data_IF_469877239802
#
_entry.id   IF_469877239802
#
_cell.length_a   1.000
_cell.length_b   1.000
_cell.length_c   1.000
_cell.angle_alpha   90.00
_cell.angle_beta   90.00
_cell.angle_gamma   90.00
#
_symmetry.space_group_name_H-M   'P 1'
#
loop_
_entity.id
_entity.type
_entity.pdbx_description
1 polymer ?
#
# COMPACT_ATOMS: atom_id res chain seq x y z
N UNK A 1 -32.38 18.79 -2.69
CA UNK A 1 -32.85 17.96 -3.80
C UNK A 1 -32.72 15.98 -3.29
N UNK A 2 -34.00 15.62 -3.70
CA UNK A 2 -33.67 14.32 -3.08
C UNK A 2 -33.31 13.54 -4.65
N UNK A 3 -32.24 12.97 -4.42
CA UNK A 3 -31.50 12.64 -5.51
C UNK A 3 -31.91 11.00 -6.03
N UNK A 4 -32.81 10.43 -7.33
CA UNK A 4 -33.29 9.58 -7.17
C UNK A 4 -32.23 8.48 -7.29
N UNK A 5 -32.36 6.81 -6.99
CA UNK A 5 -31.46 6.35 -6.94
C UNK A 5 -30.93 5.75 -8.18
N UNK A 6 -31.60 5.95 -9.79
CA UNK A 6 -31.21 5.69 -11.13
C UNK A 6 -30.13 6.66 -11.09
N UNK A 7 -30.70 8.12 -11.03
CA UNK A 7 -29.53 8.79 -11.39
C UNK A 7 -27.97 8.60 -10.60
N UNK A 8 -27.95 8.44 -9.29
CA UNK A 8 -26.83 7.98 -9.24
C UNK A 8 -26.15 6.77 -9.75
N UNK A 9 -26.62 5.97 -10.30
CA UNK A 9 -26.00 4.75 -11.05
C UNK A 9 -26.12 5.57 -12.36
N UNK A 10 -26.52 6.53 -12.96
CA UNK A 10 -26.09 7.34 -14.24
C UNK A 10 -24.78 8.15 -14.17
N UNK A 11 -24.63 8.85 -12.98
CA UNK A 11 -23.49 9.52 -12.68
C UNK A 11 -22.11 8.58 -12.70
N UNK A 12 -22.22 7.56 -12.05
CA UNK A 12 -20.66 6.44 -11.96
C UNK A 12 -20.70 5.67 -13.39
N UNK A 13 -21.88 6.10 -14.49
CA UNK A 13 -21.53 5.74 -15.68
C UNK A 13 -19.88 6.28 -16.76
N UNK A 14 -19.52 7.57 -16.39
CA UNK A 14 -18.28 7.90 -17.29
C UNK A 14 -17.00 7.49 -16.44
N UNK A 15 -16.98 7.56 -15.25
CA UNK A 15 -16.30 7.07 -14.32
C UNK A 15 -15.85 5.22 -14.68
N UNK A 16 -17.10 4.80 -14.24
CA UNK A 16 -16.48 2.77 -14.98
C UNK A 16 -16.31 2.84 -16.63
N UNK A 17 -16.96 3.79 -17.58
CA UNK A 17 -16.04 3.55 -18.56
C UNK A 17 -14.79 4.56 -18.50
N UNK A 18 -14.32 5.43 -17.94
CA UNK A 18 -12.75 5.60 -17.93
C UNK A 18 -11.93 4.73 -17.74
N UNK A 19 -12.05 4.07 -16.60
CA UNK A 19 -11.47 2.93 -15.36
C UNK A 19 -11.62 1.85 -15.95
N UNK A 20 -12.36 1.46 -16.68
CA UNK A 20 -12.67 0.18 -17.22
C UNK A 20 -11.55 -0.47 -18.09
N UNK A 21 -10.85 -2.07 -17.45
CA UNK A 21 -9.67 -2.41 -18.23
C UNK A 21 -8.58 -1.79 -17.45
N UNK A 22 -8.71 -0.76 -17.02
CA UNK A 22 -7.28 -0.13 -15.94
C UNK A 22 -6.89 -0.86 -14.69
N UNK A 23 -5.54 -0.92 -14.86
CA UNK A 23 -4.95 -1.50 -13.47
C UNK A 23 -4.87 -0.47 -12.35
N UNK A 24 -5.25 -0.49 -11.17
CA UNK A 24 -5.81 0.41 -10.09
C UNK A 24 -4.49 -0.85 -8.75
N UNK A 25 -3.25 -0.09 -8.33
CA UNK A 25 -2.88 -0.73 -7.25
C UNK A 25 -3.46 -0.06 -6.27
N UNK A 26 -4.17 -0.68 -5.09
CA UNK A 26 -4.72 -0.62 -3.30
C UNK A 26 -3.59 -0.59 -2.69
N UNK A 27 -2.88 0.27 -1.90
CA UNK A 27 -2.14 -0.43 -0.43
C UNK A 27 -3.03 -0.14 0.69
N UNK A 28 -3.49 -1.26 1.23
CA UNK A 28 -3.98 -1.10 2.62
C UNK A 28 -2.83 -0.78 3.87
N UNK A 29 -3.08 0.15 4.78
CA UNK A 29 -2.19 0.62 5.91
C UNK A 29 -3.15 1.11 6.58
N UNK A 30 -2.46 1.63 7.98
CA UNK A 30 -3.19 2.20 8.20
C UNK A 30 -3.83 1.82 10.02
N UNK A 31 -5.28 2.13 10.48
CA UNK A 31 -5.85 1.66 11.03
C UNK A 31 -6.90 0.60 10.77
N UNK A 32 -7.40 0.97 8.84
CA UNK A 32 -7.66 0.01 8.22
C UNK A 32 -7.51 -1.62 8.29
N UNK A 33 -6.05 -1.31 8.71
CA UNK A 33 -5.77 -2.76 8.92
C UNK A 33 -6.15 -3.99 10.36
N UNK A 34 -6.23 -2.81 11.22
CA UNK A 34 -6.81 -3.21 12.45
C UNK A 34 -8.17 -3.43 12.54
N UNK A 35 -9.04 -2.69 11.99
CA UNK A 35 -10.46 -2.29 12.54
C UNK A 35 -11.24 -3.85 11.36
N UNK A 36 -12.06 -4.67 11.75
CA UNK A 36 -11.97 -5.73 10.89
C UNK A 36 -13.27 -5.43 10.04
N UNK A 37 -14.13 -4.23 10.39
CA UNK A 37 -15.46 -3.47 9.88
C UNK A 37 -15.40 -2.33 8.70
N UNK A 38 -14.17 -1.59 9.05
CA UNK A 38 -13.20 -0.92 8.33
C UNK A 38 -12.65 -2.16 7.00
N UNK A 39 -11.57 -3.11 7.20
CA UNK A 39 -11.58 -3.96 6.62
C UNK A 39 -12.36 -4.29 5.84
N UNK A 40 -13.36 -5.39 5.80
CA UNK A 40 -14.69 -5.38 5.33
C UNK A 40 -15.21 -4.45 4.42
N UNK A 41 -15.30 -3.34 4.91
CA UNK A 41 -15.88 -2.24 3.77
C UNK A 41 -14.70 -1.84 2.49
N UNK A 42 -13.16 -1.54 2.78
CA UNK A 42 -12.72 -1.73 1.85
C UNK A 42 -12.16 -2.97 0.72
N UNK A 43 -12.77 -4.05 1.34
CA UNK A 43 -12.82 -5.31 0.48
C UNK A 43 -13.71 -4.80 -0.23
N UNK A 44 -15.26 -4.91 0.06
CA UNK A 44 -16.48 -4.50 -0.43
C UNK A 44 -15.83 -3.81 -1.72
N UNK A 45 -15.69 -2.58 -1.45
CA UNK A 45 -15.42 -1.57 -2.78
C UNK A 45 -14.53 -2.12 -3.01
N UNK A 46 -12.84 -2.58 -2.93
CA UNK A 46 -12.08 -3.03 -4.29
C UNK A 46 -12.93 -4.30 -5.14
N UNK A 47 -13.96 -4.92 -4.00
CA UNK A 47 -14.36 -6.36 -4.99
C UNK A 47 -15.44 -5.29 -6.45
N UNK A 48 -16.14 -4.47 -5.72
CA UNK A 48 -17.02 -3.69 -6.16
C UNK A 48 -16.02 -3.24 -7.80
N UNK A 49 -14.94 -2.43 -7.22
CA UNK A 49 -13.99 -2.01 -8.49
C UNK A 49 -13.78 -3.41 -9.73
N UNK A 50 -12.95 -4.26 -9.23
CA UNK A 50 -13.07 -5.23 -10.19
C UNK A 50 -14.53 -5.84 -10.73
N UNK A 51 -15.56 -5.75 -10.19
CA UNK A 51 -17.09 -6.02 -10.65
C UNK A 51 -17.46 -4.96 -11.97
N UNK A 52 -16.73 -4.07 -11.89
CA UNK A 52 -16.94 -2.76 -12.69
C UNK A 52 -15.71 -2.92 -14.07
N UNK A 53 -15.32 -3.51 -13.94
CA UNK A 53 -14.21 -4.26 -15.22
C UNK A 53 -12.80 -3.50 -14.58
N UNK A 54 -12.52 -3.28 -13.66
CA UNK A 54 -11.14 -2.87 -13.11
C UNK A 54 -10.30 -3.93 -13.02
N UNK A 55 -8.57 -3.69 -13.18
CA UNK A 55 -8.12 -4.87 -12.49
C UNK A 55 -7.31 -4.31 -11.39
N UNK A 56 -7.60 -4.73 -10.68
CA UNK A 56 -7.51 -4.75 -8.62
C UNK A 56 -6.59 -5.60 -8.18
N UNK A 57 -5.21 -4.81 -7.68
CA UNK A 57 -4.47 -5.74 -7.41
C UNK A 57 -4.22 -4.82 -5.77
N UNK A 58 -4.36 -5.25 -4.61
CA UNK A 58 -4.05 -5.41 -3.46
C UNK A 58 -2.66 -5.45 -2.82
N UNK A 59 -2.09 -4.52 -1.79
CA UNK A 59 -0.75 -4.56 -1.21
C UNK A 59 -0.95 -4.39 0.42
N UNK A 60 -0.54 -5.07 0.80
CA UNK A 60 -1.15 -4.86 2.41
C UNK A 60 0.22 -4.68 3.39
N UNK A 61 0.02 -3.88 4.24
CA UNK A 61 0.74 -3.53 5.28
C UNK A 61 0.63 -4.68 6.74
N UNK A 62 1.16 -4.69 7.82
CA UNK A 62 1.01 -5.73 9.18
C UNK A 62 1.51 -5.17 9.98
N UNK A 63 2.63 -3.78 10.13
CA UNK A 63 2.95 -3.35 11.32
C UNK A 63 2.64 -3.60 12.81
N UNK A 64 1.35 -3.37 13.01
CA UNK A 64 0.87 -3.37 14.29
C UNK A 64 0.33 -4.79 14.69
N UNK A 65 0.15 -6.04 13.44
CA UNK A 65 -0.16 -7.51 13.80
C UNK A 65 1.08 -8.30 14.23
N UNK A 66 2.32 -7.91 13.05
CA UNK A 66 3.77 -7.93 13.65
C UNK A 66 4.44 -7.55 15.18
N UNK A 67 4.11 -6.44 15.66
CA UNK A 67 4.54 -6.21 16.71
C UNK A 67 3.64 -6.67 17.82
N UNK A 68 2.30 -7.10 17.91
CA UNK A 68 1.61 -7.36 18.74
C UNK A 68 2.19 -9.03 18.93
N UNK A 69 2.23 -9.49 17.85
CA UNK A 69 3.15 -11.08 17.43
C UNK A 69 4.02 -11.47 18.29
N UNK A 70 5.19 -10.63 18.19
CA UNK A 70 6.45 -10.24 18.57
C UNK A 70 6.19 -10.30 20.23
N UNK A 71 5.59 -9.55 20.45
CA UNK A 71 5.04 -8.71 22.14
C UNK A 71 4.75 -10.55 22.90
N UNK A 72 3.87 -11.14 21.60
CA UNK A 72 3.06 -12.24 22.81
C UNK A 72 4.27 -13.38 22.73
N UNK A 73 5.63 -13.34 21.78
CA UNK A 73 6.67 -13.99 21.92
C UNK A 73 7.71 -13.71 22.97
N UNK A 74 7.48 -12.63 23.94
CA UNK A 74 8.81 -12.46 24.34
C UNK A 74 9.69 -10.91 24.05
N UNK A 75 9.52 -10.87 22.63
CA UNK A 75 10.31 -9.78 21.75
C UNK A 75 10.16 -8.84 21.79
N UNK A 76 10.93 -7.58 21.89
CA UNK A 76 10.38 -6.03 21.83
C UNK A 76 11.27 -5.34 20.66
N UNK A 77 9.40 -5.07 19.96
CA UNK A 77 10.11 -4.31 18.55
C UNK A 77 11.15 -3.16 18.38
N UNK A 78 12.00 -2.53 17.82
CA UNK A 78 12.52 -1.60 17.35
C UNK A 78 12.58 -1.09 16.38
N UNK A 79 11.71 0.62 16.06
CA UNK A 79 12.03 0.80 14.82
C UNK A 79 13.25 1.88 14.58
N UNK A 80 13.87 2.63 13.51
CA UNK A 80 14.34 3.02 12.89
C UNK A 80 14.53 4.28 11.87
N UNK A 81 14.36 5.43 11.71
CA UNK A 81 13.33 6.06 10.72
C UNK A 81 12.27 5.29 9.89
N UNK A 82 11.05 4.69 11.14
CA UNK A 82 9.84 4.32 10.77
C UNK A 82 9.93 2.78 10.13
N UNK A 83 11.66 2.27 9.59
CA UNK A 83 11.61 0.63 9.55
C UNK A 83 11.67 -0.04 10.73
N UNK A 84 11.62 -1.21 10.56
CA UNK A 84 11.91 -2.77 11.58
C UNK A 84 12.92 -3.04 11.49
N UNK A 85 13.52 -3.02 12.39
CA UNK A 85 14.90 -3.73 12.94
C UNK A 85 14.57 -5.40 12.50
N UNK A 86 15.30 -5.74 11.73
CA UNK A 86 14.40 -7.61 11.73
C UNK A 86 15.25 -7.94 11.51
N UNK A 87 15.96 -8.84 12.59
CA UNK A 87 16.70 -9.98 12.82
C UNK A 87 16.05 -11.27 11.78
N UNK A 88 16.41 -12.18 11.85
CA UNK A 88 16.26 -14.04 11.34
C UNK A 88 14.75 -13.70 11.74
N UNK A 89 15.13 -13.82 14.01
CA UNK A 89 13.22 -14.06 14.13
C UNK A 89 12.45 -12.99 13.85
N UNK A 90 12.86 -11.85 14.17
CA UNK A 90 11.80 -10.93 13.82
C UNK A 90 11.28 -11.43 11.87
N UNK A 91 12.22 -11.91 11.13
CA UNK A 91 11.67 -11.75 9.64
C UNK A 91 10.39 -13.19 9.75
N UNK A 92 11.05 -13.88 9.98
CA UNK A 92 10.19 -14.91 10.47
C UNK A 92 8.63 -15.15 10.90
N UNK A 93 8.66 -14.27 12.11
CA UNK A 93 7.46 -13.34 12.85
C UNK A 93 6.88 -12.76 11.46
N UNK A 94 7.50 -12.16 10.98
CA UNK A 94 6.82 -10.83 9.71
C UNK A 94 6.19 -12.08 8.85
N UNK A 95 7.41 -13.60 8.07
CA UNK A 95 6.78 -13.80 7.33
C UNK A 95 4.95 -14.53 8.09
N UNK A 96 4.85 -15.60 8.85
CA UNK A 96 4.18 -16.23 9.58
C UNK A 96 2.69 -14.72 9.90
N UNK A 97 3.45 -13.63 10.04
CA UNK A 97 2.15 -13.07 9.99
C UNK A 97 1.80 -12.40 8.26
N UNK A 98 2.23 -12.10 8.03
CA UNK A 98 1.54 -11.09 6.60
C UNK A 98 1.48 -12.18 5.89
N UNK A 99 2.13 -12.95 5.67
CA UNK A 99 2.13 -14.35 4.59
C UNK A 99 0.86 -14.99 4.94
N UNK A 100 1.04 -15.61 6.25
CA UNK A 100 -0.52 -16.76 6.89
C UNK A 100 -1.27 -15.78 7.21
N UNK A 101 -1.32 -15.22 8.45
CA UNK A 101 -2.63 -14.67 8.75
C UNK A 101 -3.22 -13.51 8.22
N UNK A 102 -2.32 -12.47 7.75
CA UNK A 102 -3.18 -11.03 6.84
C UNK A 102 -3.63 -11.61 5.70
N UNK A 103 -2.73 -11.81 5.18
CA UNK A 103 -2.93 -12.07 3.32
C UNK A 103 -3.68 -13.13 3.28
N UNK A 104 -3.63 -14.42 3.62
CA UNK A 104 -4.99 -15.18 3.53
C UNK A 104 -6.51 -14.59 4.35
N UNK A 105 -6.55 -13.77 5.70
CA UNK A 105 -7.63 -13.10 5.83
C UNK A 105 -8.58 -12.58 5.10
N UNK A 106 -7.40 -11.64 4.25
CA UNK A 106 -7.74 -11.16 3.36
C UNK A 106 -8.38 -11.31 1.73
N UNK A 107 -7.66 -12.87 1.65
CA UNK A 107 -8.19 -13.45 0.27
C UNK A 107 -9.96 -14.18 0.89
N UNK A 108 -9.97 -14.90 2.00
CA UNK A 108 -10.89 -15.42 2.52
C UNK A 108 -11.97 -14.49 2.65
N UNK A 109 -11.86 -12.57 3.15
CA UNK A 109 -13.25 -11.78 3.05
C UNK A 109 -13.06 -11.54 1.40
N UNK A 110 -12.67 -11.35 0.61
CA UNK A 110 -12.91 -11.44 -0.49
C UNK A 110 -13.52 -12.36 -1.52
N UNK A 111 -13.13 -13.67 -1.02
CA UNK A 111 -14.15 -15.01 -1.02
C UNK A 111 -15.30 -14.86 -0.62
N UNK A 112 -15.99 -14.66 0.78
CA UNK A 112 -16.86 -14.16 1.19
C UNK A 112 -17.49 -12.79 0.49
N UNK A 113 -16.90 -12.13 -0.28
CA UNK A 113 -18.09 -11.33 -1.30
C UNK A 113 -18.35 -11.68 -2.78
N UNK A 114 -17.97 -13.17 -2.69
CA UNK A 114 -18.46 -13.75 -4.21
C UNK A 114 -17.02 -13.53 -4.69
N UNK A 115 -16.42 -13.39 -4.98
CA UNK A 115 -15.24 -13.10 -5.98
C UNK A 115 -14.11 -13.50 -5.84
N UNK A 116 -13.32 -14.23 -6.76
CA UNK A 116 -11.42 -15.08 -6.50
C UNK A 116 -10.69 -13.74 -6.43
N UNK A 117 -9.55 -14.37 -5.12
CA UNK A 117 -8.31 -14.17 -5.10
C UNK A 117 -7.13 -14.76 -5.22
N UNK A 118 -6.32 -14.67 -5.10
CA UNK A 118 -4.79 -15.23 -4.99
C UNK A 118 -4.02 -14.41 -3.91
N UNK A 119 -3.72 -15.12 -2.76
CA UNK A 119 -2.34 -14.16 -1.96
C UNK A 119 -0.90 -14.81 -2.67
N UNK A 120 -0.19 -14.26 -2.21
CA UNK A 120 1.05 -14.14 -2.61
C UNK A 120 1.65 -13.43 -1.87
N UNK A 121 3.22 -13.64 -1.84
CA UNK A 121 4.20 -12.89 -1.35
C UNK A 121 5.43 -12.36 -2.16
N UNK A 122 6.09 -11.34 -2.18
CA UNK A 122 6.91 -10.77 -2.86
C UNK A 122 7.63 -12.11 -3.64
N UNK A 123 8.20 -13.08 -2.72
CA UNK A 123 8.84 -14.18 -3.05
C UNK A 123 8.08 -15.03 -4.46
N UNK A 124 6.82 -15.13 -4.54
CA UNK A 124 6.08 -15.52 -5.41
C UNK A 124 6.27 -15.27 -6.92
N UNK A 125 7.05 -16.37 -7.74
CA UNK A 125 7.44 -15.98 -9.34
C UNK A 125 8.47 -15.06 -9.32
N UNK A 126 8.89 -14.55 -7.91
CA UNK A 126 10.35 -13.80 -8.20
C UNK A 126 9.50 -12.53 -8.52
N UNK A 127 8.47 -11.81 -7.92
CA UNK A 127 7.50 -10.84 -7.91
C UNK A 127 8.40 -9.89 -7.37
N UNK A 128 8.95 -9.72 -6.46
CA UNK A 128 10.03 -8.47 -5.71
C UNK A 128 11.55 -9.13 -5.61
N UNK A 129 12.54 -8.88 -6.37
CA UNK A 129 13.90 -8.95 -5.91
C UNK A 129 14.46 -7.86 -5.54
N UNK A 130 14.87 -8.13 -4.31
CA UNK A 130 15.60 -7.00 -3.69
C UNK A 130 16.71 -7.44 -2.73
N UNK A 131 17.70 -6.23 -2.85
CA UNK A 131 18.82 -6.27 -1.79
C UNK A 131 18.62 -5.99 -0.14
N UNK A 132 19.57 -6.79 0.45
CA UNK A 132 19.72 -6.41 1.69
C UNK A 132 19.67 -4.59 1.97
N UNK A 133 18.97 -3.72 2.45
CA UNK A 133 19.02 -2.30 2.61
C UNK A 133 20.36 -1.85 3.20
N UNK A 134 21.18 -1.03 2.72
CA UNK A 134 22.73 -0.65 3.53
C UNK A 134 21.72 -0.09 4.85
N UNK A 135 23.43 0.26 6.20
CA UNK A 135 22.90 0.55 6.88
C UNK A 135 22.46 1.70 7.45
N UNK A 136 21.68 2.42 8.27
CA UNK A 136 21.39 3.66 8.62
C UNK A 136 21.95 4.50 9.10
N UNK A 137 22.38 5.81 8.87
CA UNK A 137 22.57 7.04 9.29
C UNK A 137 21.29 7.37 10.61
N UNK A 138 21.40 7.62 11.51
CA UNK A 138 20.39 8.03 12.98
C UNK A 138 20.79 8.96 13.86
N UNK A 139 20.48 10.17 13.54
CA UNK A 139 20.32 10.74 15.08
C UNK A 139 20.15 10.47 16.70
N UNK A 140 20.83 9.72 17.52
CA UNK A 140 20.56 9.65 18.64
C UNK A 140 20.86 10.94 19.64
N UNK A 141 20.07 11.93 20.04
CA UNK A 141 20.90 13.04 20.66
C UNK A 141 21.80 13.49 19.79
N UNK A 142 23.10 13.80 20.40
CA UNK A 142 24.25 14.66 19.91
C UNK A 142 24.95 13.68 18.40
N UNK A 143 24.81 12.52 18.66
CA UNK A 143 25.56 11.77 18.04
C UNK A 143 25.11 10.99 17.09
N UNK A 144 25.89 10.92 15.81
CA UNK A 144 25.29 10.20 14.16
C UNK A 144 25.80 8.32 14.79
N UNK A 145 25.15 7.44 14.88
CA UNK A 145 25.28 5.98 14.64
C UNK A 145 24.52 5.62 13.50
N UNK A 146 25.41 4.68 13.28
CA UNK A 146 24.88 3.80 11.11
C UNK A 146 24.69 2.48 12.27
N UNK A 147 23.39 2.01 11.47
CA UNK A 147 22.31 1.25 12.12
C UNK A 147 22.33 0.48 11.35
N UNK A 148 22.65 -0.85 11.44
CA UNK A 148 22.20 -2.22 10.46
C UNK A 148 20.58 -2.55 10.81
N UNK A 149 19.73 -2.03 9.88
CA UNK A 149 18.30 -2.56 9.70
C UNK A 149 18.37 -4.23 9.72
N UNK A 150 19.13 -5.49 9.54
CA UNK A 150 19.11 -6.68 9.19
C UNK A 150 18.42 -7.05 8.09
N UNK A 151 17.42 -7.65 8.05
CA UNK A 151 16.40 -8.32 6.73
C UNK A 151 15.60 -7.52 6.62
N UNK A 152 16.11 -6.05 6.22
CA UNK A 152 14.95 -5.26 5.56
C UNK A 152 15.86 -5.08 4.36
N UNK A 153 15.14 -5.14 3.41
CA UNK A 153 15.42 -4.90 1.75
C UNK A 153 14.58 -4.14 1.40
N UNK A 154 15.56 -3.62 0.29
CA UNK A 154 15.78 -2.09 -0.73
C UNK A 154 15.10 -3.33 -2.02
N UNK A 155 13.87 -2.84 -2.36
CA UNK A 155 13.79 -3.30 -3.99
C UNK A 155 14.48 -2.89 -5.03
N UNK A 156 15.29 -4.25 -5.93
CA UNK A 156 15.87 -3.62 -6.79
C UNK A 156 14.96 -4.10 -8.00
N UNK A 157 14.23 -5.01 -8.49
CA UNK A 157 13.53 -5.03 -9.67
C UNK A 157 12.47 -5.89 -8.97
N UNK A 158 11.34 -5.88 -9.92
CA UNK A 158 9.98 -5.75 -10.11
C UNK A 158 9.29 -7.05 -11.27
N UNK A 159 9.44 -8.18 -10.85
CA UNK A 159 8.87 -9.04 -12.07
C UNK A 159 7.19 -9.19 -12.16
N UNK A 160 6.37 -8.48 -12.94
CA UNK A 160 4.91 -8.27 -12.62
C UNK A 160 4.44 -9.37 -13.31
N UNK A 161 5.13 -10.50 -14.06
CA UNK A 161 4.23 -11.64 -14.66
C UNK A 161 3.19 -12.52 -14.15
N UNK A 162 3.66 -12.70 -12.74
CA UNK A 162 2.83 -13.53 -12.19
C UNK A 162 1.67 -12.79 -11.77
N UNK A 163 1.32 -11.02 -11.67
CA UNK A 163 0.22 -10.64 -11.64
C UNK A 163 -0.44 -10.06 -12.66
N UNK A 164 0.78 -9.91 -13.95
CA UNK A 164 -0.33 -10.48 -14.75
C UNK A 164 -1.50 -11.51 -15.24
N UNK A 165 -0.36 -12.80 -15.43
CA UNK A 165 -1.46 -13.83 -15.36
C UNK A 165 -2.82 -14.03 -14.77
N UNK A 166 -2.34 -13.50 -13.37
CA UNK A 166 -3.90 -13.35 -12.33
C UNK A 166 -4.98 -12.39 -12.98
N UNK A 167 -4.35 -11.28 -13.04
CA UNK A 167 -5.23 -10.02 -14.11
C UNK A 167 -6.30 -10.64 -15.13
N UNK A 168 -5.15 -11.54 -16.07
CA UNK A 168 -6.01 -11.86 -16.99
C UNK A 168 -6.81 -12.74 -16.67
N UNK A 169 -7.11 -13.64 -15.66
CA UNK A 169 -7.74 -14.18 -15.26
C UNK A 169 -8.70 -13.90 -14.57
N UNK A 170 -9.39 -12.79 -14.15
CA UNK A 170 -9.98 -11.62 -13.36
C UNK A 170 -9.63 -12.19 -11.64
N UNK A 171 -8.37 -12.77 -11.35
CA UNK A 171 -8.41 -12.86 -9.61
C UNK A 171 -8.09 -11.60 -9.28
N UNK A 172 -7.56 -11.33 -8.13
CA UNK A 172 -7.69 -9.96 -7.09
C UNK A 172 -6.49 -10.55 -6.51
N UNK A 173 -4.88 -10.52 -7.44
CA UNK A 173 -3.88 -10.37 -6.27
C UNK A 173 -3.87 -9.83 -4.91
N UNK A 174 -3.79 -10.59 -4.22
CA UNK A 174 -3.02 -10.26 -2.66
C UNK A 174 -2.05 -10.02 -2.34
N UNK A 175 -0.69 -9.17 -2.32
CA UNK A 175 0.51 -9.14 -2.20
C UNK A 175 1.16 -8.80 -0.73
N UNK A 176 1.92 -9.49 -0.35
CA UNK A 176 2.40 -9.20 1.08
C UNK A 176 4.02 -8.80 0.66
N UNK A 177 4.24 -8.10 1.30
CA UNK A 177 5.55 -7.13 1.14
C UNK A 177 7.05 -8.09 1.72
N UNK A 178 7.32 -9.11 0.98
CA UNK A 178 8.15 -10.05 1.28
C UNK A 178 8.94 -10.56 0.35
N UNK A 179 10.02 -9.76 0.18
CA UNK A 179 10.92 -10.00 -0.98
C UNK A 179 12.03 -10.40 -1.34
N UNK A 180 12.47 -11.40 -2.57
CA UNK A 180 13.63 -12.62 -2.33
C UNK A 180 14.56 -11.56 -2.50
N UNK A 181 15.95 -12.21 -2.13
CA UNK A 181 17.30 -11.83 -2.37
C UNK A 181 17.76 -12.63 -3.63
N UNK A 182 19.11 -12.42 -3.99
CA UNK A 182 19.49 -12.88 -5.55
C UNK A 182 20.14 -14.84 -4.61
N UNK A 183 20.32 -14.47 -3.57
CA UNK A 183 20.81 -15.72 -2.67
C UNK A 183 19.53 -16.65 -2.20
N UNK A 184 18.34 -16.53 -2.62
CA UNK A 184 17.08 -17.12 -2.16
C UNK A 184 16.32 -17.03 -0.77
N UNK A 185 17.78 -15.96 0.09
CA UNK A 185 16.87 -15.12 1.43
C UNK A 185 15.99 -14.21 1.24
N UNK A 186 15.32 -14.34 2.26
CA UNK A 186 13.94 -13.48 2.38
C UNK A 186 14.37 -11.80 2.91
N UNK A 187 13.51 -11.04 2.61
CA UNK A 187 13.78 -9.31 2.66
C UNK A 187 12.25 -8.93 3.28
N UNK A 188 12.21 -8.42 4.29
CA UNK A 188 11.20 -7.60 4.83
C UNK A 188 10.92 -6.27 3.54
N UNK A 189 9.62 -5.83 3.38
CA UNK A 189 9.84 -4.61 2.28
C UNK A 189 8.83 -3.47 3.48
N UNK A 190 9.20 -2.29 3.06
CA UNK A 190 8.05 -1.85 3.09
C UNK A 190 6.67 -1.32 2.29
N UNK A 191 5.73 -1.70 2.95
CA UNK A 191 4.72 -1.73 2.36
C UNK A 191 3.98 -0.63 0.88
N UNK A 192 4.38 0.61 1.68
CA UNK A 192 4.21 1.80 0.81
C UNK A 192 4.92 1.67 -0.81
N UNK A 193 6.47 1.44 -0.23
CA UNK A 193 7.47 1.36 -1.30
C UNK A 193 7.05 0.01 -2.41
N UNK A 194 6.90 -1.32 -1.61
CA UNK A 194 6.21 -2.49 -2.37
C UNK A 194 5.16 -1.62 -3.76
N UNK A 195 3.93 -1.44 -3.14
CA UNK A 195 2.74 -0.74 -3.81
C UNK A 195 3.20 0.14 -5.01
N UNK A 196 4.08 1.18 -4.59
CA UNK A 196 4.48 2.16 -5.65
C UNK A 196 5.61 1.40 -6.42
N UNK A 197 6.44 0.55 -6.33
CA UNK A 197 7.52 -0.25 -7.47
C UNK A 197 6.03 -1.32 -7.91
N UNK A 198 5.31 -1.94 -7.65
CA UNK A 198 4.28 -2.92 -8.23
C UNK A 198 3.55 -1.70 -8.80
N UNK A 199 3.06 -0.83 -8.81
CA UNK A 199 2.09 0.37 -10.01
C UNK A 199 2.93 0.77 -10.97
N UNK A 200 4.48 0.79 -10.31
CA UNK A 200 5.20 1.27 -11.37
C UNK A 200 5.60 -0.04 -12.37
N UNK A 201 5.91 -1.48 -12.28
CA UNK A 201 6.05 -2.64 -13.19
C UNK A 201 5.01 -2.52 -14.05
N UNK A 202 3.59 -2.75 -13.08
CA UNK A 202 2.28 -2.63 -13.94
C UNK A 202 1.90 -1.68 -14.92
N UNK A 203 2.49 -0.40 -14.87
CA UNK A 203 2.12 0.94 -15.81
C UNK A 203 0.80 1.06 -15.50
N UNK A 204 0.29 1.40 -14.12
CA UNK A 204 -0.73 1.12 -13.37
C UNK A 204 -1.53 2.45 -13.61
N UNK A 205 -3.03 2.45 -13.59
CA UNK A 205 -3.37 3.81 -13.65
C UNK A 205 -3.77 4.42 -12.71
N UNK A 206 -3.57 3.93 -11.58
CA UNK A 206 -3.91 4.72 -10.32
C UNK A 206 -2.40 3.55 -9.23
N UNK A 207 -1.99 4.65 -8.19
CA UNK A 207 -1.78 3.91 -7.06
C UNK A 207 -2.39 4.63 -6.11
N UNK A 208 -3.00 3.66 -5.04
CA UNK A 208 -3.68 4.31 -4.05
C UNK A 208 -3.50 3.62 -2.50
N UNK A 209 -3.03 4.97 -1.51
CA UNK A 209 -2.33 4.50 -0.94
C UNK A 209 -3.45 4.75 0.40
N UNK A 210 -4.36 4.13 0.85
CA UNK A 210 -5.05 3.83 1.94
C UNK A 210 -4.53 4.11 3.62
N UNK A 211 -4.39 4.80 4.20
CA UNK A 211 -3.98 5.28 5.62
C UNK A 211 -5.14 5.85 6.68
N UNK A 212 -4.00 6.58 7.56
CA UNK A 212 -4.94 7.02 8.89
C UNK A 212 -5.32 8.17 8.92
N UNK A 213 -4.63 8.82 8.06
CA UNK A 213 -4.43 10.38 7.55
C UNK A 213 -5.72 10.83 6.49
N UNK A 214 -6.49 11.99 6.62
CA UNK A 214 -7.33 12.70 5.61
C UNK A 214 -6.61 13.13 4.19
N UNK A 215 -5.33 12.69 4.06
CA UNK A 215 -4.25 13.14 3.03
C UNK A 215 -3.16 13.51 3.28
N UNK A 216 -2.27 14.60 2.41
CA UNK A 216 -1.19 15.52 2.58
C UNK A 216 -1.65 16.54 3.01
N UNK A 217 -1.38 16.90 4.27
CA UNK A 217 -1.99 17.92 5.13
C UNK A 217 -0.48 19.17 5.44
N UNK A 218 -0.65 20.39 6.06
CA UNK A 218 0.35 21.43 6.31
C UNK A 218 0.43 20.82 7.54
N UNK A 219 1.63 21.60 7.96
CA UNK A 219 2.90 21.42 9.09
C UNK A 219 1.92 21.22 10.24
N UNK A 220 0.78 21.87 10.99
CA UNK A 220 -0.04 22.35 11.61
C UNK A 220 -1.66 21.89 11.63
N UNK A 221 -1.65 20.75 10.06
CA UNK A 221 -2.88 19.88 10.35
C UNK A 221 -4.28 20.30 10.33
N UNK A 222 -3.82 21.37 9.72
CA UNK A 222 -5.32 22.87 9.93
C UNK A 222 -5.77 22.33 8.44
N UNK A 223 -4.77 22.09 7.10
CA UNK A 223 -5.63 22.26 5.65
C UNK A 223 -5.15 20.78 5.53
N UNK A 224 -6.16 20.26 4.34
CA UNK A 224 -5.59 19.09 3.50
C UNK A 224 -5.11 19.37 1.67
N UNK A 225 -4.13 19.51 1.02
CA UNK A 225 -4.41 19.32 -0.08
C UNK A 225 -4.74 18.00 -0.85
N UNK A 226 -5.92 18.61 -1.31
CA UNK A 226 -6.48 18.15 -2.43
C UNK A 226 -5.76 17.72 -3.58
N UNK A 227 -5.14 18.10 -4.34
CA UNK A 227 -4.36 18.19 -5.29
C UNK A 227 -2.75 19.00 -5.40
N UNK A 228 -1.84 18.16 -5.65
CA UNK A 228 -0.56 18.69 -5.59
C UNK A 228 0.25 18.01 -7.06
N UNK A 229 0.74 19.34 -7.53
CA UNK A 229 1.46 18.50 -8.70
C UNK A 229 3.28 18.31 -8.49
N UNK A 230 4.03 17.57 -8.68
CA UNK A 230 5.37 16.94 -8.12
C UNK A 230 6.01 18.26 -7.76
N UNK A 231 6.39 19.32 -8.57
CA UNK A 231 6.65 20.35 -7.98
C UNK A 231 6.62 21.23 -7.35
N UNK A 232 4.98 21.16 -6.62
CA UNK A 232 4.37 21.23 -5.51
C UNK A 232 5.30 20.59 -4.42
N UNK A 233 4.87 19.54 -4.43
CA UNK A 233 5.38 18.15 -3.63
C UNK A 233 6.91 18.41 -3.20
N UNK A 234 7.45 18.25 -3.81
CA UNK A 234 9.09 18.59 -3.88
C UNK A 234 9.74 19.88 -2.90
N UNK A 235 8.64 21.04 -3.25
CA UNK A 235 8.80 22.11 -2.86
C UNK A 235 8.73 22.48 -1.40
N UNK A 236 7.38 21.75 -1.07
CA UNK A 236 6.80 21.55 0.36
C UNK A 236 7.60 20.44 1.48
N UNK A 237 8.37 19.79 0.33
CA UNK A 237 9.40 18.88 1.62
C UNK A 237 10.27 19.69 1.63
N UNK A 238 10.98 20.14 0.65
CA UNK A 238 12.26 21.17 1.04
C UNK A 238 11.84 22.32 2.10
N UNK A 239 10.74 22.69 1.66
CA UNK A 239 10.60 23.93 3.15
C UNK A 239 9.99 23.23 4.50
N UNK A 240 9.76 22.26 4.57
CA UNK A 240 9.39 21.04 5.97
C UNK A 240 7.95 21.43 6.19
N UNK A 241 7.01 22.37 5.24
CA UNK A 241 5.68 21.93 5.77
C UNK A 241 5.49 20.36 5.33
N UNK A 242 5.72 19.72 4.52
CA UNK A 242 5.61 18.10 4.87
C UNK A 242 6.72 17.60 5.42
N UNK A 243 5.83 16.83 6.10
CA UNK A 243 7.47 16.20 7.36
C UNK A 243 6.94 14.70 8.04
N UNK A 244 7.79 14.26 8.97
CA UNK A 244 7.52 12.78 9.65
C UNK A 244 7.25 11.41 9.09
N UNK A 245 6.14 11.25 8.88
CA UNK A 245 5.74 9.80 8.53
C UNK A 245 5.10 9.56 7.50
N UNK A 246 4.70 11.27 6.32
CA UNK A 246 3.93 11.59 5.12
C UNK A 246 4.70 11.50 4.25
N UNK A 247 6.55 12.00 4.47
CA UNK A 247 7.73 12.29 3.70
C UNK A 247 7.57 10.60 3.19
N UNK A 248 7.78 9.14 3.49
CA UNK A 248 8.03 7.79 2.84
C UNK A 248 6.84 7.56 2.21
N UNK A 249 6.02 8.33 2.39
CA UNK A 249 4.50 7.89 1.73
C UNK A 249 4.32 8.70 0.26
N UNK A 250 4.74 10.09 0.45
CA UNK A 250 4.84 10.23 -0.62
C UNK A 250 5.75 10.39 -1.32
N UNK A 251 7.17 10.03 -1.43
CA UNK A 251 8.08 9.92 -1.96
C UNK A 251 7.78 8.28 -2.88
N UNK A 252 7.18 7.49 -2.25
CA UNK A 252 6.67 6.05 -3.32
C UNK A 252 5.53 6.74 -4.08
N UNK A 253 4.85 7.57 -3.67
CA UNK A 253 3.46 7.98 -4.57
C UNK A 253 4.54 9.29 -5.69
N UNK A 254 5.47 9.82 -5.26
CA UNK A 254 6.11 11.01 -6.16
C UNK A 254 6.62 9.84 -7.90
N UNK A 255 7.49 8.86 -6.66
CA UNK A 255 8.25 8.20 -7.75
C UNK A 255 7.38 7.26 -8.57
N UNK A 256 6.01 6.89 -8.26
CA UNK A 256 5.15 6.32 -9.39
C UNK A 256 4.96 7.41 -10.08
N UNK A 257 4.36 8.63 -9.74
CA UNK A 257 4.22 8.95 -11.22
C UNK A 257 5.17 9.89 -11.88
N UNK A 258 6.11 9.79 -11.42
CA UNK A 258 7.23 10.55 -12.17
C UNK A 258 8.01 8.78 -13.46
N UNK A 259 7.84 7.64 -13.01
CA UNK A 259 7.95 6.57 -13.51
C UNK A 259 6.54 6.16 -14.42
N UNK A 260 5.90 6.90 -14.59
CA UNK A 260 4.74 6.85 -15.63
C UNK A 260 3.03 6.40 -14.95
N UNK A 261 3.14 5.89 -13.70
CA UNK A 261 1.73 6.07 -13.25
C UNK A 261 0.93 7.42 -13.01
N UNK A 262 -0.27 7.27 -14.07
CA UNK A 262 -1.12 8.53 -14.25
C UNK A 262 -1.50 9.14 -12.82
N UNK A 263 -1.32 8.63 -11.54
CA UNK A 263 -1.35 9.43 -10.68
C UNK A 263 -1.52 8.57 -9.65
N UNK A 264 -1.43 9.16 -7.91
CA UNK A 264 -1.02 8.39 -6.66
C UNK A 264 -2.41 9.64 -5.61
N UNK A 265 -2.62 8.50 -4.94
CA UNK A 265 -3.46 8.76 -3.99
C UNK A 265 -3.61 8.62 -2.68
N UNK A 266 -3.54 9.55 -1.68
CA UNK A 266 -3.39 9.40 -0.18
C UNK A 266 -4.50 9.50 0.33
N UNK A 267 -5.30 8.60 0.82
CA UNK A 267 -6.61 8.32 1.06
C UNK A 267 -6.60 7.67 2.27
N UNK A 268 -7.93 8.57 3.00
CA UNK A 268 -8.01 8.18 4.69
C UNK A 268 -9.36 6.79 4.51
N UNK A 269 -8.28 5.41 4.83
CA UNK A 269 -8.97 4.23 4.83
C UNK A 269 -9.54 3.81 6.06
N UNK A 270 -10.09 5.35 7.17
CA UNK A 270 -11.11 5.04 7.99
C UNK A 270 -12.35 5.46 7.85
N UNK A 271 -12.94 5.64 6.49
CA UNK A 271 -14.21 6.87 6.45
C UNK A 271 -14.42 5.48 5.13
N UNK A 272 -15.97 4.83 5.98
CA UNK A 272 -16.53 4.23 4.77
C UNK A 272 -16.47 4.76 3.48
N UNK A 273 -16.45 3.69 2.62
CA UNK A 273 -16.23 3.75 1.04
C UNK A 273 -15.35 4.78 0.48
N UNK A 274 -14.58 5.53 1.34
CA UNK A 274 -14.36 6.55 0.64
C UNK A 274 -12.65 6.24 -0.84
N UNK A 275 -12.82 4.75 -0.81
CA UNK A 275 -11.93 4.38 -2.05
C UNK A 275 -13.11 4.74 -3.47
N UNK A 276 -14.53 4.71 -2.69
CA UNK A 276 -15.36 4.65 -3.86
C UNK A 276 -15.27 6.36 -4.20
N UNK A 277 -15.14 7.18 -3.06
CA UNK A 277 -15.96 8.05 -2.95
C UNK A 277 -14.43 8.88 -3.96
N UNK A 278 -13.03 8.79 -4.08
CA UNK A 278 -12.28 8.95 -4.71
C UNK A 278 -11.53 8.52 -5.81
N UNK A 279 -12.62 7.43 -6.51
CA UNK A 279 -12.76 7.03 -7.70
C UNK A 279 -13.93 7.35 -8.99
N UNK A 280 -14.97 8.03 -7.76
CA UNK A 280 -16.61 7.60 -8.85
C UNK A 280 -16.83 9.32 -8.65
N UNK A 281 -15.99 10.59 -8.04
CA UNK A 281 -16.47 11.52 -8.00
C UNK A 281 -15.57 12.90 -8.43
N UNK A 282 -15.27 13.95 -8.82
CA UNK A 282 -15.17 14.22 -9.20
C UNK A 282 -14.03 15.39 -8.41
N UNK A 283 -14.72 15.55 -6.76
CA UNK A 283 -13.76 15.97 -6.08
C UNK A 283 -12.95 15.02 -4.93
N UNK A 284 -12.83 14.01 -5.11
CA UNK A 284 -12.28 12.93 -4.70
C UNK A 284 -12.29 13.06 -3.39
N UNK A 285 -10.99 12.79 -2.50
CA UNK A 285 -11.06 12.44 -0.99
C UNK A 285 -10.39 12.90 -0.09
#
# INVERSE_FOLDING_TARGET
YDMKREDVLMEALPYIQKFYGRTIVIKLGGHAMVDQNILETVIRDAVLLRYVGMKVVLVHGGGPEITAKMQAMGKEPRFVGGLRITDAETLEIAQMVLVGKINDGIVSLIANCGTRAVGISGNDGNLLIARKMEPQRVRVGEVEEEVDLGRVGEIEEVDPEVLHCLLAQNYIPVVAPIAIDRQGGSLNINADTAAAEIAIALQAFKLINLTDVDGVMNADRTMTYHRLTLSEADTMIAEGIISGGMIPKLDGCMRAVRSGVTSAHVVNGNREHNLLLELFTDEGV
#
